data_IF_525088354432
#
_entry.id   IF_525088354432
#
_cell.length_a   1.000
_cell.length_b   1.000
_cell.length_c   1.000
_cell.angle_alpha   90.00
_cell.angle_beta   90.00
_cell.angle_gamma   90.00
#
_symmetry.space_group_name_H-M   'P 1'
#
loop_
_entity.id
_entity.type
_entity.pdbx_description
1 polymer ?
#
# COMPACT_ATOMS: atom_id res chain seq x y z
N UNK A 1 -12.79 16.89 -10.54
CA UNK A 1 -13.50 16.26 -10.82
C UNK A 1 -14.33 16.41 -12.37
N UNK A 2 -14.14 15.13 -12.88
CA UNK A 2 -14.37 15.42 -14.66
C UNK A 2 -16.21 15.71 -14.59
N UNK A 3 -16.54 16.53 -15.28
CA UNK A 3 -17.79 17.24 -15.39
C UNK A 3 -18.96 16.45 -16.41
N UNK A 4 -18.34 15.82 -17.30
CA UNK A 4 -18.74 15.07 -18.63
C UNK A 4 -19.12 13.70 -17.98
N UNK A 5 -17.96 12.92 -17.06
CA UNK A 5 -18.21 11.64 -16.55
C UNK A 5 -19.16 11.76 -15.05
N UNK A 6 -19.25 12.86 -14.62
CA UNK A 6 -21.03 13.46 -13.81
C UNK A 6 -21.76 13.32 -14.12
N UNK A 7 -21.98 13.88 -15.39
CA UNK A 7 -23.36 13.60 -16.33
C UNK A 7 -23.99 12.55 -16.52
N UNK A 8 -22.73 11.62 -17.05
CA UNK A 8 -23.34 10.16 -18.03
C UNK A 8 -23.35 9.37 -16.47
N UNK A 9 -23.29 9.70 -14.89
CA UNK A 9 -23.65 8.79 -14.31
C UNK A 9 -24.44 7.73 -13.79
N UNK A 10 -25.29 8.00 -14.72
CA UNK A 10 -26.27 6.76 -15.40
C UNK A 10 -25.91 5.73 -16.37
N UNK A 11 -25.60 6.54 -17.16
CA UNK A 11 -24.80 5.42 -17.98
C UNK A 11 -23.80 4.42 -17.88
N UNK A 12 -22.70 5.37 -17.47
CA UNK A 12 -21.83 4.23 -16.51
C UNK A 12 -22.54 3.48 -15.30
N UNK A 13 -22.95 3.57 -15.02
CA UNK A 13 -23.98 2.82 -13.82
C UNK A 13 -24.43 1.51 -14.52
N UNK A 14 -25.27 1.89 -15.72
CA UNK A 14 -25.96 0.39 -16.76
C UNK A 14 -25.02 -0.36 -17.02
N UNK A 15 -23.69 0.49 -17.86
CA UNK A 15 -22.72 -0.18 -18.24
C UNK A 15 -21.74 -0.89 -17.65
N UNK A 16 -21.90 -0.39 -16.12
CA UNK A 16 -21.20 -1.34 -15.22
C UNK A 16 -22.11 -2.37 -14.69
N UNK A 17 -23.47 -2.42 -14.41
CA UNK A 17 -24.37 -3.45 -14.13
C UNK A 17 -24.30 -4.89 -15.24
N UNK A 18 -24.02 -3.97 -16.70
CA UNK A 18 -24.54 -5.15 -17.84
C UNK A 18 -22.97 -5.85 -18.00
N UNK A 19 -21.73 -5.12 -17.67
CA UNK A 19 -20.33 -6.16 -17.50
C UNK A 19 -20.60 -7.24 -16.69
N UNK A 20 -21.14 -7.06 -14.81
CA UNK A 20 -21.03 -7.89 -13.82
C UNK A 20 -22.22 -8.99 -14.56
N UNK A 21 -22.83 -8.45 -14.97
CA UNK A 21 -24.21 -9.42 -15.70
C UNK A 21 -23.72 -10.78 -16.99
N UNK A 22 -22.31 -10.29 -17.75
CA UNK A 22 -21.81 -10.95 -18.27
C UNK A 22 -20.35 -11.92 -17.97
N UNK A 23 -19.78 -11.52 -16.96
CA UNK A 23 -18.09 -11.44 -16.97
C UNK A 23 -18.20 -11.93 -15.64
N UNK A 24 -19.24 -11.46 -14.89
CA UNK A 24 -18.81 -12.12 -13.48
C UNK A 24 -19.29 -13.44 -13.61
N UNK A 25 -18.09 -14.52 -13.48
CA UNK A 25 -18.16 -15.99 -13.35
C UNK A 25 -17.43 -16.46 -12.26
N UNK A 26 -17.83 -17.76 -11.93
CA UNK A 26 -17.47 -18.33 -10.22
C UNK A 26 -15.80 -18.89 -10.32
N UNK A 27 -15.36 -18.38 -11.58
CA UNK A 27 -13.60 -18.80 -12.02
C UNK A 27 -13.03 -17.68 -11.92
N UNK A 28 -13.84 -16.18 -12.22
CA UNK A 28 -13.52 -15.06 -12.35
C UNK A 28 -14.49 -14.65 -11.72
N UNK A 29 -14.64 -14.08 -10.66
CA UNK A 29 -15.47 -12.99 -9.78
C UNK A 29 -15.01 -11.87 -10.34
N UNK A 30 -15.89 -10.80 -9.78
CA UNK A 30 -15.54 -9.49 -9.79
C UNK A 30 -15.88 -8.80 -8.42
N UNK A 31 -14.72 -8.60 -8.00
CA UNK A 31 -14.35 -8.00 -6.13
C UNK A 31 -15.06 -6.52 -6.09
N UNK A 32 -16.51 -5.93 -5.85
CA UNK A 32 -17.02 -4.80 -5.61
C UNK A 32 -16.34 -4.03 -3.97
N UNK A 33 -15.54 -2.66 -3.86
CA UNK A 33 -15.16 -2.44 -3.05
C UNK A 33 -15.47 -0.72 -3.06
N UNK A 34 -16.16 -0.65 -1.58
CA UNK A 34 -16.20 0.72 -1.31
C UNK A 34 -14.96 1.81 -1.04
N UNK A 35 -15.25 2.68 -1.69
CA UNK A 35 -14.25 3.43 -1.92
C UNK A 35 -14.47 4.87 -1.28
N UNK A 36 -15.16 4.99 -0.54
CA UNK A 36 -15.59 6.68 -0.04
C UNK A 36 -14.16 6.36 0.74
N UNK A 37 -13.92 5.85 2.02
CA UNK A 37 -12.71 5.92 2.65
C UNK A 37 -11.39 5.42 1.87
N UNK A 38 -10.75 6.24 1.77
CA UNK A 38 -9.14 5.62 0.37
C UNK A 38 -8.49 4.89 1.37
N UNK A 39 -8.48 5.06 2.39
CA UNK A 39 -7.28 3.77 3.46
C UNK A 39 -8.09 2.97 3.53
N UNK A 40 -9.49 2.83 3.93
CA UNK A 40 -10.01 1.71 4.62
C UNK A 40 -10.23 0.66 3.20
N UNK A 41 -10.37 1.50 2.08
CA UNK A 41 -10.27 0.82 0.52
C UNK A 41 -9.62 -0.06 0.84
N UNK A 42 -8.20 0.26 0.23
CA UNK A 42 -6.40 0.04 -0.10
C UNK A 42 -6.55 -1.50 1.01
N UNK A 43 -6.66 -0.71 2.05
CA UNK A 43 -6.67 -1.94 3.37
C UNK A 43 -7.16 -3.19 3.10
N UNK A 44 -8.72 -2.91 3.19
CA UNK A 44 -9.55 -3.89 2.40
C UNK A 44 -8.98 -4.67 0.89
N UNK A 45 -8.83 -4.01 -0.03
CA UNK A 45 -8.37 -4.82 -1.16
C UNK A 45 -6.87 -5.76 -0.82
N UNK A 46 -5.89 -4.74 0.15
CA UNK A 46 -4.57 -6.15 -0.16
C UNK A 46 -5.33 -6.66 1.10
N UNK A 47 -6.46 -6.90 2.26
CA UNK A 47 -6.62 -7.53 2.79
C UNK A 47 -7.36 -9.22 2.12
N UNK A 48 -7.67 -8.92 1.19
CA UNK A 48 -8.78 -9.69 0.40
C UNK A 48 -7.78 -10.48 -0.74
N UNK A 49 -7.02 -9.81 -1.46
CA UNK A 49 -6.07 -10.42 -2.43
C UNK A 49 -4.71 -11.27 -1.48
N UNK A 50 -4.20 -10.59 -0.46
CA UNK A 50 -3.16 -11.72 0.13
C UNK A 50 -4.26 -12.92 0.65
N UNK A 51 -5.59 -12.95 0.96
CA UNK A 51 -6.64 -14.17 1.17
C UNK A 51 -6.85 -15.23 0.22
N UNK A 52 -6.71 -14.54 -0.93
CA UNK A 52 -6.98 -15.85 -2.17
C UNK A 52 -6.06 -16.28 -2.37
N UNK A 53 -4.50 -16.31 -2.31
CA UNK A 53 -3.19 -16.56 -2.37
C UNK A 53 -2.80 -17.26 -1.15
N UNK A 54 -2.29 -18.49 -1.32
CA UNK A 54 -1.58 -19.30 -0.25
C UNK A 54 -0.03 -18.57 -0.64
N UNK A 55 0.34 -18.14 0.58
CA UNK A 55 1.74 -17.46 0.88
C UNK A 55 2.26 -17.65 2.03
N UNK A 56 3.24 -17.77 2.33
CA UNK A 56 4.15 -17.86 3.85
C UNK A 56 4.59 -16.81 4.18
N UNK A 57 4.74 -16.08 5.72
CA UNK A 57 5.43 -15.46 6.12
C UNK A 57 7.07 -15.16 5.52
N UNK A 58 7.58 -14.82 5.32
CA UNK A 58 9.13 -14.71 4.75
C UNK A 58 9.28 -13.09 5.79
N UNK A 59 8.95 -12.76 6.45
CA UNK A 59 9.30 -11.95 7.25
C UNK A 59 10.99 -12.38 8.26
N UNK A 60 12.07 -12.35 7.96
CA UNK A 60 13.23 -12.82 8.59
C UNK A 60 13.09 -12.34 9.96
N UNK A 61 13.54 -13.10 10.82
CA UNK A 61 13.74 -12.99 12.39
C UNK A 61 14.30 -12.06 12.54
N UNK A 62 14.03 -10.91 13.90
CA UNK A 62 15.00 -9.89 14.15
C UNK A 62 15.64 -10.17 14.27
N UNK A 63 17.47 -9.72 13.41
CA UNK A 63 18.37 -9.93 13.59
C UNK A 63 19.15 -9.22 14.77
N UNK A 64 19.48 -9.99 15.56
CA UNK A 64 20.57 -9.59 17.03
C UNK A 64 21.75 -8.76 16.37
N UNK A 65 21.55 -7.48 16.52
CA UNK A 65 22.57 -7.00 15.74
C UNK A 65 23.82 -6.86 17.28
N UNK A 66 24.92 -7.64 17.01
CA UNK A 66 26.62 -7.78 18.06
C UNK A 66 26.48 -6.53 18.89
N UNK A 67 26.71 -6.58 19.89
CA UNK A 67 26.83 -5.72 21.05
C UNK A 67 27.60 -4.63 19.84
N UNK A 68 27.99 -3.02 20.27
CA UNK A 68 28.76 -2.11 19.73
C UNK A 68 30.38 -2.57 19.68
N UNK A 69 31.16 -2.68 18.89
CA UNK A 69 32.50 -2.70 19.47
C UNK A 69 33.11 -2.06 20.68
N UNK A 70 34.45 -1.95 21.18
CA UNK A 70 34.30 -1.13 22.13
C UNK A 70 35.36 0.10 21.53
N UNK A 71 35.26 1.41 21.75
CA UNK A 71 35.70 2.61 21.18
C UNK A 71 37.43 2.47 21.28
N UNK A 72 37.87 1.70 20.35
CA UNK A 72 39.53 1.65 19.94
C UNK A 72 40.03 2.67 20.19
N UNK A 73 39.64 3.97 20.95
CA UNK A 73 40.31 5.28 20.87
C UNK A 73 40.08 6.34 19.78
N UNK A 74 38.98 5.77 18.84
CA UNK A 74 38.37 6.31 17.84
C UNK A 74 37.50 7.71 18.33
N UNK A 75 38.12 9.17 17.85
CA UNK A 75 37.54 10.58 18.16
C UNK A 75 36.57 10.90 17.35
N UNK A 76 35.58 10.74 17.39
CA UNK A 76 34.35 11.19 16.13
C UNK A 76 34.61 12.66 16.21
N UNK A 77 34.81 13.23 14.68
CA UNK A 77 34.80 14.93 14.62
C UNK A 77 33.90 15.96 15.55
N UNK A 78 33.91 16.87 16.04
CA UNK A 78 32.92 17.80 16.26
C UNK A 78 31.99 17.97 15.48
N UNK A 79 30.98 18.07 15.98
CA UNK A 79 29.55 17.81 14.73
C UNK A 79 29.40 18.91 14.37
N UNK A 80 30.15 20.10 15.18
CA UNK A 80 29.69 21.57 14.34
C UNK A 80 30.65 21.50 12.96
N UNK A 81 31.59 20.66 12.78
CA UNK A 81 32.49 20.40 11.66
C UNK A 81 31.81 19.69 10.60
N UNK A 82 30.94 18.99 10.92
CA UNK A 82 29.98 18.41 9.52
C UNK A 82 28.72 19.10 8.91
N UNK A 83 28.86 19.14 7.77
CA UNK A 83 27.18 19.89 6.87
C UNK A 83 26.80 18.82 7.06
N UNK A 84 25.49 19.44 7.72
CA UNK A 84 24.37 18.60 7.64
C UNK A 84 23.15 19.04 6.65
N UNK A 85 22.33 18.17 6.32
CA UNK A 85 21.48 18.45 5.15
C UNK A 85 20.61 18.80 6.36
N UNK A 86 19.28 19.89 5.69
CA UNK A 86 18.50 20.47 6.54
C UNK A 86 17.26 19.72 7.12
N UNK A 87 16.82 19.64 8.08
CA UNK A 87 15.25 18.65 8.24
C UNK A 87 14.49 19.62 8.38
N UNK A 88 13.58 19.39 7.56
CA UNK A 88 12.69 20.18 6.75
C UNK A 88 10.99 19.91 7.10
N UNK A 89 11.11 18.65 7.89
CA UNK A 89 9.97 17.52 8.51
C UNK A 89 10.22 17.50 9.90
#
# INVERSE_FOLDING_TARGET
MDLESRSRWVEYSKAKDEMFRHTDTEQSPWYVVASDDKRRARLNVLRHLLGLIPYEDLTPEPLALPPRQPDAGYVRPPMAEQTFIPNVY
#
